data_IF_645323504446
#
_entry.id   IF_645323504446
#
_cell.length_a   1.000
_cell.length_b   1.000
_cell.length_c   1.000
_cell.angle_alpha   90.00
_cell.angle_beta   90.00
_cell.angle_gamma   90.00
#
_symmetry.space_group_name_H-M   'P 1'
#
loop_
_entity.id
_entity.type
_entity.pdbx_description
1 polymer ?
#
# COMPACT_ATOMS: atom_id res chain seq x y z
N UNK A 1 3.92 -23.97 5.57
CA UNK A 1 4.42 -22.85 4.60
C UNK A 1 5.34 -22.28 5.75
N UNK A 2 6.39 -22.09 5.20
CA UNK A 2 7.54 -21.39 5.78
C UNK A 2 7.51 -20.04 6.21
N UNK A 3 6.98 -19.29 7.34
CA UNK A 3 7.16 -18.01 7.78
C UNK A 3 8.49 -17.58 8.24
N UNK A 4 9.04 -16.23 8.44
CA UNK A 4 9.75 -15.87 8.93
C UNK A 4 8.91 -14.68 9.59
N UNK A 5 8.95 -14.18 11.24
CA UNK A 5 8.45 -13.60 12.03
C UNK A 5 9.33 -11.87 11.86
N UNK A 6 8.68 -10.70 11.78
CA UNK A 6 9.67 -9.68 12.22
C UNK A 6 10.54 -9.31 12.83
N UNK A 7 11.46 -9.00 12.84
CA UNK A 7 12.16 -8.41 14.14
C UNK A 7 11.60 -7.85 14.95
N UNK A 8 10.83 -6.70 14.64
CA UNK A 8 10.42 -5.49 15.14
C UNK A 8 8.59 -5.80 15.51
N UNK A 9 8.18 -6.24 14.65
CA UNK A 9 6.63 -6.37 14.39
C UNK A 9 5.78 -8.04 15.35
N UNK A 10 6.89 -9.27 14.90
CA UNK A 10 6.75 -10.30 15.51
C UNK A 10 5.48 -10.90 14.97
N UNK A 11 5.10 -11.23 15.28
CA UNK A 11 3.60 -12.44 14.58
C UNK A 11 2.57 -11.16 13.39
N UNK A 12 3.11 -10.21 13.78
CA UNK A 12 1.91 -9.27 13.23
C UNK A 12 2.31 -8.95 11.92
N UNK A 13 3.57 -9.71 11.69
CA UNK A 13 4.57 -9.26 10.21
C UNK A 13 5.45 -10.73 9.93
N UNK A 14 4.34 -11.42 9.31
CA UNK A 14 4.87 -12.80 8.71
C UNK A 14 5.55 -12.84 6.84
N UNK A 15 6.65 -13.30 6.94
CA UNK A 15 7.26 -13.02 5.70
C UNK A 15 7.79 -14.55 5.36
N UNK A 16 7.30 -14.45 4.36
CA UNK A 16 7.30 -15.93 3.82
C UNK A 16 9.14 -15.98 2.88
N UNK A 17 9.29 -17.42 3.50
CA UNK A 17 10.96 -17.35 3.08
C UNK A 17 11.03 -17.59 1.24
N UNK A 18 10.05 -17.51 0.71
CA UNK A 18 9.75 -17.81 -0.99
C UNK A 18 9.36 -16.08 -1.41
N UNK A 19 9.69 -15.56 -0.67
CA UNK A 19 8.79 -13.67 -1.03
C UNK A 19 10.19 -13.37 -1.91
N UNK A 20 9.24 -12.78 -2.86
CA UNK A 20 10.09 -11.60 -4.12
C UNK A 20 11.52 -11.17 -3.21
N UNK A 21 12.82 -11.43 -3.41
CA UNK A 21 13.92 -10.85 -2.59
C UNK A 21 14.24 -9.56 -3.08
N UNK A 22 14.00 -8.96 -4.91
CA UNK A 22 14.01 -7.86 -5.23
C UNK A 22 12.94 -6.79 -4.82
N UNK A 23 11.97 -7.19 -4.05
CA UNK A 23 10.95 -6.16 -3.82
C UNK A 23 11.22 -6.43 -2.21
N UNK A 24 11.54 -7.46 -1.50
CA UNK A 24 11.36 -7.44 0.03
C UNK A 24 12.01 -6.42 1.18
N UNK A 25 12.94 -5.78 0.72
CA UNK A 25 13.07 -4.30 1.50
C UNK A 25 11.98 -3.66 1.79
N UNK A 26 11.88 -3.23 0.20
CA UNK A 26 10.61 -1.84 -0.10
C UNK A 26 9.42 -2.66 0.95
N UNK A 27 8.60 -4.01 0.34
CA UNK A 27 8.00 -4.72 0.87
C UNK A 27 7.75 -4.14 2.45
N UNK A 28 9.01 -4.77 2.94
CA UNK A 28 8.64 -4.87 4.44
C UNK A 28 8.82 -3.24 5.00
N UNK A 29 9.41 -2.56 4.40
CA UNK A 29 9.34 -1.20 4.97
C UNK A 29 7.85 -0.36 4.63
N UNK A 30 7.30 -0.91 4.25
CA UNK A 30 6.01 -0.51 3.87
C UNK A 30 4.80 -0.81 5.32
N UNK A 31 5.36 -2.23 4.91
CA UNK A 31 4.59 -3.32 5.82
C UNK A 31 4.34 -2.47 6.93
N UNK A 32 5.84 -2.12 7.89
CA UNK A 32 6.05 -1.76 8.93
C UNK A 32 5.28 -0.17 9.49
N UNK A 33 5.59 0.43 8.27
CA UNK A 33 4.47 2.11 8.14
C UNK A 33 2.95 1.42 8.75
N UNK A 34 2.58 0.72 7.90
CA UNK A 34 1.38 0.23 8.25
C UNK A 34 0.84 -0.56 9.40
N UNK A 35 1.69 -0.95 10.26
CA UNK A 35 1.80 -1.56 11.31
C UNK A 35 1.83 -0.52 12.79
N UNK A 36 2.55 0.69 12.39
CA UNK A 36 3.17 1.55 13.31
C UNK A 36 1.95 2.32 13.49
N UNK A 37 1.16 2.57 12.08
CA UNK A 37 0.09 3.27 12.37
C UNK A 37 -1.41 2.27 12.76
N UNK A 38 -1.38 1.56 12.79
CA UNK A 38 -2.97 0.52 12.99
C UNK A 38 -2.14 -0.39 13.62
N UNK A 39 -2.60 -0.07 15.05
CA UNK A 39 -2.34 -1.73 16.14
C UNK A 39 -2.96 -3.05 15.71
N UNK A 40 -3.57 -3.28 15.56
CA UNK A 40 -4.66 -4.33 15.14
C UNK A 40 -4.76 -4.84 13.88
N UNK A 41 -3.59 -4.36 12.94
CA UNK A 41 -3.59 -5.15 11.89
C UNK A 41 -2.52 -5.78 11.96
N UNK A 42 -2.31 -7.12 10.92
CA UNK A 42 -1.45 -8.00 10.62
C UNK A 42 -1.14 -8.14 9.23
N UNK A 43 0.13 -8.18 8.91
CA UNK A 43 0.28 -8.44 7.34
C UNK A 43 1.14 -10.03 7.20
N UNK A 44 0.62 -10.21 6.29
CA UNK A 44 1.53 -11.65 5.63
C UNK A 44 2.70 -11.08 3.99
N UNK A 45 3.79 -10.89 4.47
CA UNK A 45 4.31 -10.87 2.79
C UNK A 45 4.53 -12.36 2.18
N UNK A 46 3.97 -12.29 0.68
CA UNK A 46 3.48 -13.46 -0.01
C UNK A 46 4.16 -14.44 -0.51
N UNK A 47 4.26 -15.37 -0.46
CA UNK A 47 5.64 -16.04 -1.51
C UNK A 47 5.49 -15.95 -2.69
N UNK A 48 6.55 -15.80 -3.31
CA UNK A 48 6.70 -14.87 -4.99
C UNK A 48 6.54 -16.55 -5.68
N UNK A 49 5.77 -16.33 -6.97
CA UNK A 49 6.09 -18.21 -7.89
C UNK A 49 6.25 -17.39 -8.89
N UNK A 50 7.76 -17.82 -9.51
CA UNK A 50 7.30 -17.68 -11.22
C UNK A 50 6.78 -18.48 -12.18
N UNK A 51 5.81 -19.13 -11.85
CA UNK A 51 4.98 -20.03 -12.70
C UNK A 51 4.30 -19.11 -13.95
N UNK A 52 4.36 -19.11 -14.90
CA UNK A 52 3.58 -18.37 -15.96
C UNK A 52 1.86 -18.16 -15.94
N UNK A 53 1.25 -17.07 -15.64
CA UNK A 53 0.35 -16.74 -15.88
C UNK A 53 -0.31 -16.95 -14.18
N UNK A 54 1.29 -17.13 -13.32
CA UNK A 54 0.46 -17.14 -11.69
C UNK A 54 0.47 -15.37 -11.55
N UNK A 55 -0.47 -15.50 -10.54
CA UNK A 55 -0.71 -13.56 -9.80
C UNK A 55 0.22 -13.56 -8.37
N UNK A 56 0.87 -12.60 -8.31
CA UNK A 56 1.85 -12.34 -7.05
C UNK A 56 1.46 -11.38 -6.67
N UNK A 57 0.47 -11.00 -5.81
CA UNK A 57 0.21 -10.11 -4.77
C UNK A 57 1.12 -10.31 -4.00
N UNK A 58 1.40 -8.93 -3.13
CA UNK A 58 2.55 -8.87 -2.36
C UNK A 58 2.85 -9.41 -1.09
N UNK A 59 1.42 -9.18 -0.55
CA UNK A 59 0.69 -8.84 0.62
C UNK A 59 -0.63 -9.76 0.78
N UNK A 60 -0.78 -10.39 2.07
CA UNK A 60 -2.12 -10.00 2.12
C UNK A 60 -2.07 -9.60 4.25
N UNK A 61 -3.33 -8.37 3.75
CA UNK A 61 -3.48 -7.36 5.25
C UNK A 61 -5.07 -7.85 5.70
N UNK A 62 -4.96 -8.25 6.38
CA UNK A 62 -6.12 -8.59 7.73
C UNK A 62 -6.70 -9.66 6.52
N UNK A 63 -6.44 -10.63 6.36
CA UNK A 63 -7.09 -11.83 5.23
C UNK A 63 -7.33 -11.19 3.97
N UNK A 64 -6.77 -9.79 3.24
CA UNK A 64 -7.21 -9.51 1.64
C UNK A 64 -5.88 -9.22 1.28
N UNK A 65 -6.05 -9.60 -0.17
CA UNK A 65 -4.59 -9.68 -0.71
C UNK A 65 -4.14 -8.11 -1.29
N UNK A 66 -2.99 -7.46 -1.51
CA UNK A 66 -2.81 -6.28 -1.63
C UNK A 66 -1.52 -6.34 -2.12
N UNK A 67 -1.92 -5.15 -2.84
CA UNK A 67 -0.84 -4.93 -3.96
C UNK A 67 0.04 -3.88 -3.63
N UNK A 68 1.60 -3.76 -3.57
CA UNK A 68 2.08 -1.97 -3.01
C UNK A 68 2.37 -1.61 -4.20
N UNK A 69 2.46 -0.23 -4.49
CA UNK A 69 2.93 0.66 -5.62
C UNK A 69 3.80 1.41 -5.41
N UNK A 70 4.92 1.64 -5.48
CA UNK A 70 6.01 3.23 -5.82
C UNK A 70 5.60 3.66 -6.79
N UNK A 71 5.14 5.30 -6.50
CA UNK A 71 5.12 6.12 -7.97
C UNK A 71 5.94 6.77 -7.84
N UNK A 72 5.90 7.16 -9.20
CA UNK A 72 6.88 8.72 -10.02
C UNK A 72 6.33 9.52 -9.77
N UNK A 73 5.04 9.54 -9.88
CA UNK A 73 4.14 11.23 -9.55
C UNK A 73 2.61 10.91 -8.77
N UNK A 74 2.05 11.68 -9.20
CA UNK A 74 0.63 11.14 -8.46
C UNK A 74 -0.35 10.67 -9.75
N UNK A 75 0.10 10.62 -10.91
CA UNK A 75 -0.36 10.04 -11.66
C UNK A 75 -0.27 8.47 -12.13
N UNK A 76 0.64 7.84 -11.15
CA UNK A 76 0.90 6.86 -10.70
C UNK A 76 -0.23 6.27 -10.32
N UNK A 77 -0.93 6.83 -9.66
CA UNK A 77 -2.41 5.92 -8.99
C UNK A 77 -3.57 5.54 -9.52
N UNK A 78 -3.12 5.81 -10.67
CA UNK A 78 -3.92 5.14 -11.86
C UNK A 78 -3.88 3.74 -11.95
N UNK A 79 -2.54 3.45 -12.43
CA UNK A 79 -1.99 2.67 -13.15
C UNK A 79 -1.84 1.33 -11.32
N UNK A 80 -1.63 1.93 -10.51
CA UNK A 80 -1.18 1.26 -9.15
C UNK A 80 -3.03 0.67 -8.93
N UNK A 81 -3.98 1.21 -8.78
CA UNK A 81 -5.29 0.97 -9.06
C UNK A 81 -5.56 -0.46 -9.96
N UNK A 82 -5.08 -0.09 -11.51
CA UNK A 82 -5.39 -0.96 -12.30
C UNK A 82 -4.24 -2.46 -12.38
N UNK A 83 -3.06 -2.36 -11.95
CA UNK A 83 -2.16 -3.25 -11.61
C UNK A 83 -3.21 -4.14 -10.36
N UNK A 84 -3.52 -3.77 -9.08
CA UNK A 84 -3.64 -4.04 -8.28
C UNK A 84 -5.33 -4.79 -8.68
N UNK A 85 -5.91 -4.09 -9.20
CA UNK A 85 -7.41 -5.39 -9.67
C UNK A 85 -7.25 -6.29 -10.51
N UNK A 86 -6.17 -5.89 -11.86
CA UNK A 86 -5.17 -7.26 -12.12
C UNK A 86 -5.12 -8.59 -12.03
N UNK A 87 -4.23 -8.34 -10.55
CA UNK A 87 -3.85 -8.81 -9.36
C UNK A 87 -4.77 -9.75 -8.77
N UNK A 88 -5.98 -9.23 -8.81
CA UNK A 88 -6.97 -10.02 -7.63
C UNK A 88 -7.09 -9.13 -6.49
N UNK A 89 -6.38 -8.21 -6.42
CA UNK A 89 -6.16 -7.96 -4.56
C UNK A 89 -7.32 -6.77 -4.29
N UNK A 90 -7.49 -6.31 -3.18
CA UNK A 90 -8.85 -5.59 -2.57
C UNK A 90 -7.93 -4.34 -2.13
N UNK A 91 -6.44 -4.26 -1.76
CA UNK A 91 -5.87 -3.75 -0.79
C UNK A 91 -4.83 -2.98 -1.66
N UNK A 92 -4.69 -1.30 -1.71
CA UNK A 92 -3.41 -1.07 -2.60
C UNK A 92 -3.09 -0.24 -1.82
N UNK A 93 -1.52 -0.19 -1.96
CA UNK A 93 -1.07 0.44 -0.93
C UNK A 93 0.24 1.42 -1.57
N UNK A 94 0.01 2.55 -1.70
CA UNK A 94 0.62 3.58 -2.38
C UNK A 94 1.79 3.94 -1.56
N UNK A 95 3.18 3.65 -1.73
CA UNK A 95 4.15 3.81 -1.18
C UNK A 95 5.18 4.36 -1.60
N UNK A 96 5.28 6.48 -1.01
CA UNK A 96 5.59 7.40 -1.31
C UNK A 96 6.98 7.03 -1.07
N UNK A 97 7.66 6.07 0.11
CA UNK A 97 9.12 6.10 0.50
C UNK A 97 9.84 5.54 -0.85
N UNK A 98 9.37 4.86 -1.80
CA UNK A 98 9.85 3.98 -3.12
C UNK A 98 10.92 5.14 -3.66
N UNK A 99 10.37 6.20 -4.19
CA UNK A 99 11.16 6.94 -5.06
C UNK A 99 11.32 8.78 -4.38
N UNK A 100 12.37 9.56 -4.09
CA UNK A 100 12.71 10.75 -3.95
C UNK A 100 11.42 11.18 -4.92
N UNK A 101 11.14 11.67 -4.65
CA UNK A 101 9.69 12.90 -5.06
C UNK A 101 8.90 14.07 -4.44
N UNK A 102 9.00 14.97 -5.10
CA UNK A 102 7.77 15.69 -4.07
C UNK A 102 5.99 15.54 -4.84
N UNK A 103 5.55 15.06 -3.39
CA UNK A 103 4.38 14.69 -3.64
C UNK A 103 3.31 15.81 -2.98
N UNK A 104 2.86 16.08 -3.95
CA UNK A 104 1.32 17.32 -3.77
C UNK A 104 0.02 16.67 -3.23
N UNK A 105 -0.06 16.67 -2.00
CA UNK A 105 -1.66 16.31 -1.53
C UNK A 105 -3.21 16.55 -2.27
N UNK A 106 -2.85 18.01 -2.24
CA UNK A 106 -3.95 17.80 -3.39
C UNK A 106 -3.97 17.13 -4.81
N UNK A 107 -2.97 16.91 -5.48
CA UNK A 107 -3.20 16.37 -6.61
C UNK A 107 -2.74 14.97 -6.87
N UNK A 108 -2.64 14.19 -5.33
CA UNK A 108 -2.67 13.10 -4.70
C UNK A 108 -3.84 12.59 -4.57
N UNK A 109 -4.40 13.46 -3.95
CA UNK A 109 -5.95 13.01 -3.68
C UNK A 109 -7.24 13.02 -4.91
N UNK A 110 -6.79 13.67 -5.08
CA UNK A 110 -7.32 13.82 -6.68
C UNK A 110 -7.87 12.23 -7.72
N UNK A 111 -6.27 12.09 -8.03
CA UNK A 111 -6.24 11.10 -8.38
C UNK A 111 -7.05 9.81 -7.50
N UNK A 112 -6.65 9.63 -6.53
CA UNK A 112 -7.32 9.03 -5.33
C UNK A 112 -8.83 8.73 -5.60
N UNK A 113 -9.33 9.67 -5.33
CA UNK A 113 -11.07 10.63 -5.45
C UNK A 113 -11.45 10.08 -6.96
N UNK A 114 -10.80 10.51 -7.91
CA UNK A 114 -10.79 9.61 -9.36
C UNK A 114 -11.53 7.99 -9.64
N UNK A 115 -10.69 7.36 -8.47
CA UNK A 115 -10.74 5.67 -8.14
C UNK A 115 -12.09 5.77 -7.71
N UNK A 116 -13.16 6.46 -7.03
CA UNK A 116 -14.27 6.34 -6.24
C UNK A 116 -15.32 5.01 -7.20
N UNK A 117 -15.51 4.91 -8.50
CA UNK A 117 -15.85 3.42 -8.67
C UNK A 117 -15.35 2.26 -7.60
N UNK A 118 -14.04 2.04 -7.89
CA UNK A 118 -13.31 0.92 -7.80
C UNK A 118 -13.62 0.51 -6.19
N UNK A 119 -14.01 1.54 -5.30
CA UNK A 119 -14.45 1.77 -4.16
C UNK A 119 -15.63 1.14 -3.73
N UNK A 120 -16.69 1.90 -4.67
CA UNK A 120 -18.22 1.71 -4.53
C UNK A 120 -18.55 0.41 -4.94
N UNK A 121 -17.64 0.06 -6.09
CA UNK A 121 -18.35 -1.65 -6.57
C UNK A 121 -17.32 -2.72 -5.54
N UNK A 122 -16.37 -2.24 -4.88
CA UNK A 122 -16.25 -3.29 -3.90
C UNK A 122 -15.01 -3.85 -4.24
N UNK A 123 -14.31 -3.97 -5.47
CA UNK A 123 -13.24 -4.26 -6.26
C UNK A 123 -11.88 -4.08 -5.71
N UNK A 124 -11.98 -2.59 -4.90
CA UNK A 124 -11.03 -2.50 -3.92
C UNK A 124 -11.68 -1.65 -2.55
N UNK A 125 -11.34 -2.33 -1.61
CA UNK A 125 -11.74 -1.93 -0.19
C UNK A 125 -10.91 -0.58 0.42
N UNK A 126 -9.93 -0.78 0.42
CA UNK A 126 -8.90 0.09 1.20
C UNK A 126 -7.89 0.31 0.50
N UNK A 127 -7.31 1.52 0.31
CA UNK A 127 -5.97 2.75 -0.05
C UNK A 127 -5.18 2.50 1.14
N UNK A 128 -4.15 2.32 1.40
CA UNK A 128 -2.80 2.50 2.23
C UNK A 128 -2.25 3.87 1.51
N UNK A 129 -2.11 5.20 2.22
CA UNK A 129 -0.52 5.68 1.57
C UNK A 129 0.57 5.73 2.77
N UNK A 130 1.55 5.46 1.92
CA UNK A 130 2.57 5.16 3.16
C UNK A 130 3.76 6.30 2.60
N UNK A 131 3.99 6.80 4.37
CA UNK A 131 5.32 7.99 3.74
C UNK A 131 5.76 8.19 5.17
N UNK A 132 7.57 8.25 5.47
CA UNK A 132 7.72 8.37 6.74
C UNK A 132 7.35 7.81 7.73
N UNK A 133 7.20 6.65 7.15
CA UNK A 133 7.20 5.28 8.21
C UNK A 133 5.81 5.12 9.18
N UNK A 134 5.02 5.89 8.32
CA UNK A 134 3.54 6.01 9.06
C UNK A 134 2.68 5.73 7.89
N UNK A 135 1.37 5.67 7.88
CA UNK A 135 0.22 5.11 6.79
C UNK A 135 -1.10 6.06 7.33
N UNK A 136 -1.08 6.21 6.25
CA UNK A 136 -2.98 6.46 6.38
C UNK A 136 -3.79 5.33 5.58
N UNK A 137 -5.11 5.26 5.75
CA UNK A 137 -6.02 4.38 5.12
C UNK A 137 -6.95 5.47 4.41
N UNK A 138 -7.61 5.35 3.21
CA UNK A 138 -8.34 6.16 2.69
C UNK A 138 -9.33 5.15 1.38
N UNK A 139 -10.73 5.97 1.56
CA UNK A 139 -11.44 4.98 0.80
C UNK A 139 -12.65 6.27 0.20
N UNK A 140 -12.37 6.46 -1.19
CA UNK A 140 -12.85 7.48 -1.71
C UNK A 140 -14.71 7.37 -1.97
N UNK A 141 -15.06 5.71 -1.69
CA UNK A 141 -16.59 5.48 -1.22
C UNK A 141 -17.26 6.39 0.13
N UNK A 142 -16.39 6.44 0.82
CA UNK A 142 -16.99 7.40 2.65
C UNK A 142 -16.41 8.63 2.29
N UNK A 143 -15.05 8.49 1.86
CA UNK A 143 -14.51 9.73 1.96
C UNK A 143 -14.61 10.74 0.84
N UNK A 144 -14.64 12.33 1.50
CA UNK A 144 -14.70 13.07 0.19
C UNK A 144 -13.15 13.61 -0.82
N UNK A 145 -12.75 14.28 -1.66
CA UNK A 145 -11.80 14.45 -1.96
C UNK A 145 -10.68 15.27 -0.73
N UNK A 146 -11.68 16.00 -0.11
CA UNK A 146 -11.03 16.97 0.66
C UNK A 146 -10.48 16.22 2.38
N UNK A 147 -11.56 15.74 2.72
CA UNK A 147 -10.85 13.86 3.93
C UNK A 147 -9.74 13.26 3.27
N UNK A 148 -9.64 13.29 2.21
CA UNK A 148 -8.53 12.11 1.87
C UNK A 148 -7.62 12.77 1.43
N UNK A 149 -7.37 14.36 1.12
CA UNK A 149 -6.24 15.30 1.30
C UNK A 149 -6.13 15.11 2.68
N UNK A 150 -6.62 15.67 3.18
CA UNK A 150 -6.58 16.20 4.86
C UNK A 150 -5.81 14.86 5.83
N UNK A 151 -6.33 13.91 5.07
CA UNK A 151 -5.32 12.35 5.86
C UNK A 151 -4.30 12.61 5.52
N UNK A 152 -3.87 12.45 4.18
CA UNK A 152 -2.32 12.33 3.32
C UNK A 152 -1.33 13.71 3.70
N UNK A 153 -2.12 14.96 4.38
CA UNK A 153 -1.30 15.51 4.85
C UNK A 153 -0.99 15.55 6.03
N UNK A 154 -1.70 14.68 7.07
CA UNK A 154 -1.01 14.28 7.87
C UNK A 154 0.26 13.48 8.13
N UNK A 155 0.53 13.06 6.61
CA UNK A 155 1.53 12.02 7.24
C UNK A 155 2.96 13.21 6.05
N UNK A 156 2.49 14.34 5.99
CA UNK A 156 3.51 15.99 5.63
C UNK A 156 4.22 15.07 4.70
N UNK A 157 3.37 14.83 3.36
CA UNK A 157 4.87 14.42 2.36
C UNK A 157 5.09 15.26 1.41
N UNK A 158 6.11 15.72 1.14
CA UNK A 158 7.26 16.36 0.24
C UNK A 158 7.77 17.18 1.03
N UNK A 159 7.63 16.73 2.58
CA UNK A 159 8.61 17.88 3.54
C UNK A 159 10.30 17.50 3.32
N UNK A 160 11.21 18.39 3.56
CA UNK A 160 12.08 18.10 3.13
C UNK A 160 12.76 17.58 4.29
N UNK A 161 13.59 16.63 3.66
CA UNK A 161 14.31 15.21 4.89
C UNK A 161 15.22 15.93 5.14
N UNK A 162 15.66 16.10 6.73
CA UNK A 162 16.90 16.65 7.28
C UNK A 162 17.66 15.31 7.63
#
# INVERSE_FOLDING_TARGET
MDYIEDEVYGQRLLISVNADQRELISNIRAARSILHSFADVTIIINAHTMSFGHKNPEYTIDGQLGDRKGIMGEKGVTAGFKAAKKQGCKIVVIDLDEHILQVRSFELSKYISRRKADFVSGMISACYVVFGGEAVVVNASVQTRQEIMSAIEQLNPGAPAY
#
